data_IF_210045702511
#
_entry.id   IF_210045702511
#
_cell.length_a   1.000
_cell.length_b   1.000
_cell.length_c   1.000
_cell.angle_alpha   90.00
_cell.angle_beta   90.00
_cell.angle_gamma   90.00
#
_symmetry.space_group_name_H-M   'P 1'
#
loop_
_entity.id
_entity.type
_entity.pdbx_description
1 polymer ?
#
# COMPACT_ATOMS: atom_id res chain seq x y z
N UNK A 1 -20.35 2.39 -5.68
CA UNK A 1 -19.41 3.07 -6.42
C UNK A 1 -19.14 3.98 -7.08
N UNK A 2 -18.62 5.39 -6.53
CA UNK A 2 -18.97 6.39 -7.79
C UNK A 2 -18.10 6.43 -8.48
N UNK A 3 -16.75 5.92 -8.42
CA UNK A 3 -15.90 5.57 -9.40
C UNK A 3 -16.55 4.65 -10.70
N UNK A 4 -16.88 3.59 -10.56
CA UNK A 4 -17.93 2.86 -11.21
C UNK A 4 -19.11 3.68 -11.87
N UNK A 5 -19.64 4.05 -11.10
CA UNK A 5 -20.57 4.75 -11.71
C UNK A 5 -20.34 6.20 -12.80
N UNK A 6 -19.12 6.37 -12.44
CA UNK A 6 -18.33 7.50 -13.02
C UNK A 6 -17.81 7.43 -14.72
N UNK A 7 -17.98 6.28 -14.91
CA UNK A 7 -17.37 5.25 -15.86
C UNK A 7 -15.79 5.11 -16.31
N UNK A 8 -15.17 5.45 -15.08
CA UNK A 8 -13.83 4.94 -15.04
C UNK A 8 -13.12 3.90 -14.98
N UNK A 9 -12.47 3.24 -15.86
CA UNK A 9 -11.76 1.67 -15.69
C UNK A 9 -10.88 1.08 -15.04
N UNK A 10 -10.26 2.44 -14.49
CA UNK A 10 -8.92 2.06 -13.42
C UNK A 10 -9.18 3.09 -11.87
N UNK A 11 -9.50 1.88 -10.98
CA UNK A 11 -9.26 2.57 -9.48
C UNK A 11 -8.21 2.58 -8.98
N UNK A 12 -7.33 3.53 -8.31
CA UNK A 12 -5.97 3.48 -7.73
C UNK A 12 -5.90 2.81 -6.59
N UNK A 13 -5.48 2.30 -5.85
CA UNK A 13 -5.13 2.09 -4.37
C UNK A 13 -3.76 2.66 -4.34
N UNK A 14 -3.65 3.99 -3.56
CA UNK A 14 -2.71 5.15 -3.56
C UNK A 14 -1.65 4.92 -2.25
N UNK A 15 -1.08 4.48 -2.20
CA UNK A 15 0.32 4.00 -1.41
C UNK A 15 1.24 4.74 -1.05
N UNK A 16 1.67 6.14 -1.89
CA UNK A 16 2.72 6.48 -2.04
C UNK A 16 2.67 8.16 -1.83
N UNK A 17 3.92 9.22 -2.26
CA UNK A 17 3.75 10.37 -1.55
C UNK A 17 3.40 10.78 -0.48
N UNK A 18 4.03 9.99 0.73
CA UNK A 18 3.76 10.23 2.44
C UNK A 18 2.50 10.61 2.24
N UNK A 19 1.09 9.97 1.56
CA UNK A 19 -0.11 9.78 2.26
C UNK A 19 -0.48 8.79 3.12
N UNK A 20 -1.74 8.10 3.58
CA UNK A 20 -1.94 7.73 4.82
C UNK A 20 -1.72 6.12 4.41
N UNK A 21 -1.75 5.46 3.43
CA UNK A 21 -1.16 4.31 3.24
C UNK A 21 0.47 4.57 3.04
N UNK A 22 1.39 5.23 2.75
CA UNK A 22 2.59 5.43 2.62
C UNK A 22 3.08 5.47 3.93
N UNK A 23 2.38 6.20 5.11
CA UNK A 23 2.56 6.34 6.54
C UNK A 23 2.90 4.80 7.36
N UNK A 24 1.80 4.64 7.22
CA UNK A 24 0.92 2.88 7.28
C UNK A 24 2.19 1.74 6.61
N UNK A 25 2.87 1.59 5.94
CA UNK A 25 4.33 0.78 5.87
C UNK A 25 5.76 1.58 5.90
N UNK A 26 5.65 2.93 6.40
CA UNK A 26 6.84 3.02 6.83
C UNK A 26 7.03 3.32 8.25
N UNK A 27 7.90 2.52 8.66
CA UNK A 27 8.14 2.21 9.73
C UNK A 27 8.67 3.47 11.23
N UNK A 28 9.28 4.69 10.03
CA UNK A 28 9.16 5.81 10.72
C UNK A 28 8.26 6.76 10.93
N UNK A 29 6.90 6.67 10.22
CA UNK A 29 5.51 7.09 10.75
C UNK A 29 4.88 6.17 11.48
N UNK A 30 4.94 4.76 11.18
CA UNK A 30 3.89 3.98 12.00
C UNK A 30 4.85 3.19 13.21
N UNK A 31 3.85 3.98 14.37
CA UNK A 31 4.93 3.57 15.45
C UNK A 31 3.45 2.53 16.09
N UNK A 32 2.65 2.27 15.70
CA UNK A 32 1.53 1.67 16.47
C UNK A 32 2.01 0.03 16.78
N UNK A 33 1.36 -0.67 17.98
CA UNK A 33 1.80 -1.51 18.60
C UNK A 33 0.47 -2.68 18.56
N UNK A 34 -0.51 -2.83 17.89
CA UNK A 34 -1.80 -3.56 17.60
C UNK A 34 -0.92 -4.43 15.79
N UNK A 35 -2.20 -4.98 15.40
CA UNK A 35 -2.20 -5.81 14.38
C UNK A 35 -1.76 -5.22 12.81
N UNK A 36 -1.66 -3.43 13.16
CA UNK A 36 -1.38 -2.76 11.90
C UNK A 36 0.20 -2.04 11.96
N UNK A 37 0.52 -2.61 12.70
CA UNK A 37 2.30 -1.48 13.01
C UNK A 37 3.37 -2.40 14.02
N UNK A 38 4.44 -2.28 13.91
CA UNK A 38 5.29 -3.57 14.34
C UNK A 38 6.19 -4.23 12.94
N UNK A 39 5.84 -5.34 13.09
CA UNK A 39 6.47 -5.92 11.42
C UNK A 39 6.07 -5.95 10.27
N UNK A 40 6.63 -6.23 9.12
CA UNK A 40 6.34 -5.95 8.26
C UNK A 40 5.17 -6.20 8.01
N UNK A 41 4.23 -7.51 7.52
CA UNK A 41 3.20 -7.80 7.38
C UNK A 41 2.37 -7.18 8.25
N UNK A 42 2.36 -6.79 8.93
CA UNK A 42 1.28 -5.78 9.67
C UNK A 42 1.30 -4.50 9.25
N UNK A 43 2.48 -3.89 9.14
CA UNK A 43 2.87 -2.92 7.80
C UNK A 43 1.93 -3.06 6.95
N UNK A 44 1.78 -3.95 6.56
CA UNK A 44 1.26 -4.34 4.90
C UNK A 44 -0.48 -4.27 4.77
N UNK A 45 -0.76 -4.96 5.74
CA UNK A 45 -2.05 -5.08 5.72
C UNK A 45 -3.04 -4.43 5.55
N UNK A 46 -3.08 -3.15 5.81
CA UNK A 46 -3.92 -2.21 5.45
C UNK A 46 -3.81 -2.08 3.64
N UNK A 47 -3.27 -2.55 3.64
CA UNK A 47 -2.78 -1.89 1.92
C UNK A 47 -3.54 -3.27 1.24
N UNK A 48 -3.02 -4.52 1.69
CA UNK A 48 -3.78 -5.49 1.18
C UNK A 48 -4.91 -5.89 1.33
N UNK A 49 -5.40 -5.23 3.01
CA UNK A 49 -7.45 -5.57 2.70
C UNK A 49 -7.76 -4.49 1.83
N UNK A 50 -7.53 -3.24 1.64
CA UNK A 50 -7.58 -1.95 0.45
C UNK A 50 -7.61 -2.49 -1.00
N UNK A 51 -6.69 -3.43 -1.57
CA UNK A 51 -6.77 -4.14 -2.80
C UNK A 51 -7.82 -4.85 -2.83
N UNK A 52 -8.31 -5.81 -1.21
CA UNK A 52 -9.11 -7.11 -1.52
C UNK A 52 -10.19 -6.10 -1.59
N UNK A 53 -10.90 -5.41 -0.52
CA UNK A 53 -12.28 -4.93 -0.66
C UNK A 53 -12.43 -3.85 -1.76
N UNK A 54 -11.45 -3.01 -2.70
CA UNK A 54 -11.61 -2.57 -3.63
C UNK A 54 -11.85 -3.42 -5.00
N UNK A 55 -11.27 -4.55 -4.85
CA UNK A 55 -11.48 -5.43 -5.50
C UNK A 55 -12.95 -5.88 -6.11
N UNK A 56 -13.44 -5.85 -5.02
CA UNK A 56 -14.43 -6.68 -4.91
C UNK A 56 -15.83 -5.56 -4.66
N UNK A 57 -15.20 -4.54 -4.68
CA UNK A 57 -16.19 -3.45 -4.78
C UNK A 57 -16.76 -3.15 -6.42
N UNK A 58 -15.46 -3.22 -7.05
CA UNK A 58 -15.48 -2.55 -8.50
C UNK A 58 -16.18 -3.98 -9.18
N UNK A 59 -15.77 -5.01 -8.86
CA UNK A 59 -15.88 -6.42 -9.78
C UNK A 59 -15.00 -6.19 -10.83
N UNK A 60 -15.82 -6.66 -11.72
CA UNK A 60 -15.17 -7.21 -12.99
C UNK A 60 -14.93 -5.30 -14.13
N UNK A 61 -15.72 -4.44 -13.37
CA UNK A 61 -16.05 -3.59 -14.38
C UNK A 61 -14.56 -2.29 -14.11
N UNK A 62 -13.61 -2.59 -13.46
CA UNK A 62 -13.00 -1.98 -13.32
C UNK A 62 -11.51 -2.61 -12.51
N UNK A 63 -10.28 -2.20 -13.48
CA UNK A 63 -9.13 -2.95 -13.02
C UNK A 63 -8.71 -1.81 -11.47
N UNK A 64 -7.77 -2.65 -10.64
CA UNK A 64 -7.50 -2.06 -9.58
C UNK A 64 -5.96 -2.34 -9.41
N UNK A 65 -5.73 -0.81 -9.61
CA UNK A 65 -4.41 -0.20 -9.43
C UNK A 65 -3.16 0.39 -8.41
N UNK A 66 -2.73 -0.48 -7.65
CA UNK A 66 -1.63 0.07 -6.61
C UNK A 66 -0.45 0.87 -7.23
N UNK A 67 -0.03 1.96 -6.73
CA UNK A 67 0.66 3.00 -6.94
C UNK A 67 1.44 3.07 -5.31
N UNK A 68 2.60 3.17 -5.47
CA UNK A 68 4.01 3.05 -4.23
C UNK A 68 5.11 2.90 -5.08
N UNK A 69 5.72 3.85 -3.87
CA UNK A 69 7.45 4.36 -4.03
C UNK A 69 8.06 3.04 -4.30
N UNK A 70 9.03 2.85 -4.99
CA UNK A 70 10.12 2.23 -4.53
C UNK A 70 11.11 2.32 -3.56
N UNK A 71 10.88 3.86 -3.56
CA UNK A 71 12.09 4.07 -2.65
C UNK A 71 11.17 5.45 -1.97
N UNK A 72 11.75 5.67 -0.67
CA UNK A 72 10.47 7.24 -0.22
C UNK A 72 11.64 8.11 0.32
N UNK A 73 13.27 7.62 -0.22
CA UNK A 73 14.08 8.67 0.17
C UNK A 73 14.89 8.30 1.90
N UNK A 74 14.36 7.55 2.53
CA UNK A 74 14.50 7.26 3.87
C UNK A 74 15.63 6.23 4.19
N UNK A 75 16.63 5.85 3.32
CA UNK A 75 16.89 4.82 4.25
C UNK A 75 18.50 5.59 4.12
N UNK A 76 19.18 4.48 4.66
CA UNK A 76 20.99 4.89 5.09
C UNK A 76 21.70 3.72 4.66
N UNK A 77 22.78 4.05 4.19
CA UNK A 77 23.74 2.46 3.82
C UNK A 77 23.97 1.46 4.65
N UNK A 78 23.70 1.80 5.68
CA UNK A 78 23.57 0.55 6.28
C UNK A 78 22.19 -0.37 5.98
N UNK A 79 20.76 0.55 6.55
CA UNK A 79 19.64 -0.11 6.15
C UNK A 79 19.14 0.32 5.17
N UNK A 80 18.98 0.26 3.87
CA UNK A 80 18.70 0.50 2.64
C UNK A 80 17.07 -0.14 3.05
N UNK A 81 16.10 0.57 2.23
CA UNK A 81 14.63 0.87 2.30
C UNK A 81 14.34 0.24 1.39
N UNK A 82 15.67 -0.21 -0.11
CA UNK A 82 14.86 -0.94 -1.24
C UNK A 82 15.05 -2.63 -1.16
N UNK A 83 15.37 -2.98 0.36
CA UNK A 83 15.25 -3.89 0.43
C UNK A 83 13.88 -5.05 0.98
N UNK A 84 13.26 -3.74 2.17
CA UNK A 84 12.08 -4.24 2.66
C UNK A 84 10.82 -3.63 1.71
N UNK A 85 11.20 -2.89 1.02
CA UNK A 85 10.44 -2.28 -0.12
C UNK A 85 10.40 -3.30 -1.53
N UNK A 86 11.07 -4.29 -1.66
CA UNK A 86 10.66 -5.46 -2.34
C UNK A 86 9.94 -6.30 -1.87
N UNK A 87 10.37 -6.74 -0.37
CA UNK A 87 9.41 -7.76 0.18
C UNK A 87 7.94 -7.01 -0.09
N UNK A 88 7.54 -5.81 0.80
CA UNK A 88 6.62 -5.71 0.29
C UNK A 88 5.58 -5.64 -1.14
N UNK A 89 6.15 -5.28 -2.29
CA UNK A 89 6.03 -5.90 -3.50
C UNK A 89 5.39 -7.45 -3.94
N UNK A 90 6.39 -8.24 -3.10
CA UNK A 90 6.03 -9.70 -2.84
C UNK A 90 4.83 -10.10 -2.17
N UNK A 91 4.66 -9.38 -1.19
CA UNK A 91 3.43 -9.55 -0.27
C UNK A 91 2.14 -8.86 -1.05
N UNK A 92 2.45 -8.00 -1.70
CA UNK A 92 1.30 -7.55 -2.46
C UNK A 92 0.22 -8.35 -3.96
N UNK A 93 1.73 -8.75 -4.82
CA UNK A 93 1.41 -9.67 -5.78
C UNK A 93 0.74 -10.52 -6.13
#
# INVERSE_FOLDING_TARGET
MRAREAGFDIVYVYATHMYLLAQFLSPLHNRRTDEYGGPLENRVRLVRELIEETKDAVGDSCAVAVRMSADDGTGTPEQPVSAERREMFEMLA
#
